data_IF_491662235042
#
_entry.id   IF_491662235042
#
_cell.length_a   1.000
_cell.length_b   1.000
_cell.length_c   1.000
_cell.angle_alpha   90.00
_cell.angle_beta   90.00
_cell.angle_gamma   90.00
#
_symmetry.space_group_name_H-M   'P 1'
#
loop_
_entity.id
_entity.type
_entity.pdbx_description
1 polymer ?
#
# COMPACT_ATOMS: atom_id res chain seq x y z
N UNK A 1 -11.77 -12.89 -11.29
CA UNK A 1 -12.46 -12.19 -10.22
C UNK A 1 -12.69 -12.86 -8.96
N UNK A 2 -13.58 -13.89 -8.93
CA UNK A 2 -13.68 -15.02 -7.73
C UNK A 2 -12.80 -15.47 -6.89
N UNK A 3 -11.38 -15.40 -7.95
CA UNK A 3 -10.70 -16.18 -6.65
C UNK A 3 -9.74 -15.12 -5.95
N UNK A 4 -10.00 -13.95 -6.51
CA UNK A 4 -9.39 -12.51 -5.84
C UNK A 4 -10.76 -12.15 -4.93
N UNK A 5 -11.70 -12.74 -4.57
CA UNK A 5 -12.53 -12.60 -3.30
C UNK A 5 -11.93 -13.41 -2.37
N UNK A 6 -11.94 -14.55 -3.14
CA UNK A 6 -11.86 -15.99 -2.01
C UNK A 6 -10.84 -15.42 -0.97
N UNK A 7 -9.64 -15.16 -1.91
CA UNK A 7 -8.25 -14.93 -1.32
C UNK A 7 -8.20 -13.10 -0.55
N UNK A 8 -8.71 -12.32 -1.10
CA UNK A 8 -8.40 -10.98 -0.90
C UNK A 8 -9.42 -10.50 0.65
N UNK A 9 -10.91 -11.23 0.47
CA UNK A 9 -12.10 -11.10 1.71
C UNK A 9 -12.00 -12.05 2.28
N UNK A 10 -12.55 -13.09 1.84
CA UNK A 10 -13.10 -14.30 2.61
C UNK A 10 -11.65 -15.16 3.64
N UNK A 11 -10.77 -15.21 2.89
CA UNK A 11 -9.43 -15.17 3.50
C UNK A 11 -9.06 -14.49 4.77
N UNK A 12 -9.39 -13.38 4.52
CA UNK A 12 -9.01 -12.46 5.79
C UNK A 12 -9.80 -12.65 6.90
N UNK A 13 -11.09 -12.80 5.92
CA UNK A 13 -12.36 -12.75 7.29
C UNK A 13 -12.01 -14.22 8.29
N UNK A 14 -11.50 -15.40 7.40
CA UNK A 14 -11.69 -16.51 8.40
C UNK A 14 -9.90 -16.08 9.50
N UNK A 15 -9.14 -15.29 8.55
CA UNK A 15 -7.76 -14.82 9.81
C UNK A 15 -8.60 -14.25 10.42
N UNK A 16 -9.30 -13.05 10.83
CA UNK A 16 -9.53 -12.39 11.29
C UNK A 16 -10.92 -13.18 12.86
N UNK A 17 -11.70 -13.57 11.93
CA UNK A 17 -12.38 -14.82 13.25
C UNK A 17 -11.64 -15.23 13.42
N UNK A 18 -10.71 -16.15 13.53
CA UNK A 18 -9.31 -16.87 14.10
C UNK A 18 -9.03 -16.10 15.45
N UNK A 19 -8.33 -15.47 15.14
CA UNK A 19 -7.91 -13.63 15.40
C UNK A 19 -8.50 -12.81 16.49
N UNK A 20 -10.05 -13.32 16.68
CA UNK A 20 -10.73 -12.81 17.70
C UNK A 20 -11.36 -13.60 18.69
N UNK A 21 -11.32 -14.85 18.53
CA UNK A 21 -11.45 -16.03 19.58
C UNK A 21 -10.48 -15.93 20.45
N UNK A 22 -9.30 -15.90 19.73
CA UNK A 22 -8.03 -15.74 20.29
C UNK A 22 -7.15 -14.73 20.83
N UNK A 23 -7.63 -14.02 20.96
CA UNK A 23 -7.45 -12.85 21.22
C UNK A 23 -6.10 -12.14 20.77
N UNK A 24 -5.67 -12.47 19.57
CA UNK A 24 -4.46 -12.09 18.30
C UNK A 24 -4.34 -11.04 17.90
N UNK A 25 -3.49 -10.20 18.07
CA UNK A 25 -2.99 -8.79 17.00
C UNK A 25 -3.05 -9.53 15.82
N UNK A 26 -3.55 -8.62 15.23
CA UNK A 26 -3.16 -8.49 13.46
C UNK A 26 -2.82 -7.61 12.36
N UNK A 27 -1.52 -7.38 12.10
CA UNK A 27 -1.43 -7.23 10.79
C UNK A 27 -1.74 -7.03 9.72
N UNK A 28 -2.37 -6.12 8.97
CA UNK A 28 -3.07 -6.62 7.08
C UNK A 28 -2.02 -5.90 6.44
N UNK A 29 -1.48 -6.40 5.45
CA UNK A 29 -1.29 -5.73 4.72
C UNK A 29 -1.93 -5.34 3.67
N UNK A 30 -2.38 -3.91 3.34
CA UNK A 30 -3.60 -3.23 2.56
C UNK A 30 -2.50 -2.50 0.84
N UNK A 31 -3.45 -1.99 0.50
CA UNK A 31 -2.59 -0.80 -0.78
C UNK A 31 -2.97 0.31 -1.08
N UNK A 32 -1.98 1.31 -1.48
CA UNK A 32 -2.57 2.61 -2.57
C UNK A 32 -3.69 2.68 -3.19
N UNK A 33 -3.96 1.71 -3.88
CA UNK A 33 -4.96 1.38 -5.06
C UNK A 33 -6.42 1.58 -4.43
N UNK A 34 -6.21 1.60 -2.82
CA UNK A 34 -7.61 1.79 -2.51
C UNK A 34 -8.24 3.44 -2.84
N UNK A 35 -7.34 4.08 -2.91
CA UNK A 35 -7.49 5.40 -3.58
C UNK A 35 -7.86 5.75 -4.80
N UNK A 36 -8.64 6.44 -5.21
CA UNK A 36 -9.03 7.00 -6.64
C UNK A 36 -7.68 7.66 -7.56
N UNK A 37 -6.72 8.35 -6.80
CA UNK A 37 -5.73 8.71 -7.11
C UNK A 37 -5.93 9.85 -7.84
N UNK A 38 -6.41 10.64 -7.83
CA UNK A 38 -6.90 12.33 -8.01
C UNK A 38 -5.70 13.64 -7.60
N UNK A 39 -6.05 12.77 -6.32
CA UNK A 39 -5.05 14.41 -5.20
C UNK A 39 -3.87 13.59 -4.87
N UNK A 40 -3.51 12.28 -4.55
CA UNK A 40 -2.06 12.01 -3.92
C UNK A 40 -1.79 12.70 -2.77
N UNK A 41 -0.75 12.09 -2.07
CA UNK A 41 -0.35 12.30 -0.26
C UNK A 41 -1.82 12.14 0.52
N UNK A 42 -1.98 10.93 0.19
CA UNK A 42 -3.22 10.54 1.17
C UNK A 42 -3.07 9.85 2.12
N UNK A 43 -4.09 10.56 3.37
CA UNK A 43 -4.02 10.38 4.69
C UNK A 43 -5.03 9.25 5.22
N UNK A 44 -4.68 8.66 6.15
CA UNK A 44 -5.63 7.14 6.36
C UNK A 44 -6.31 7.72 6.49
N UNK A 45 -7.45 9.02 6.98
CA UNK A 45 -8.54 8.94 7.30
C UNK A 45 -9.28 9.59 5.88
N UNK A 46 -8.34 10.00 4.95
CA UNK A 46 -9.31 10.25 3.12
C UNK A 46 -10.14 8.51 3.27
N UNK A 47 -11.31 9.59 2.30
CA UNK A 47 -12.09 8.38 1.43
C UNK A 47 -11.43 7.32 0.59
N UNK A 48 -11.76 6.49 0.91
CA UNK A 48 -11.14 5.39 0.06
C UNK A 48 -12.90 4.99 -1.51
N UNK A 49 -11.68 5.40 -2.47
CA UNK A 49 -12.62 4.76 -3.41
C UNK A 49 -11.59 4.29 -4.75
N UNK A 50 -11.61 2.93 -4.64
CA UNK A 50 -10.83 2.01 -5.58
C UNK A 50 -11.52 2.14 -7.28
N UNK A 51 -10.40 2.30 -8.02
CA UNK A 51 -10.76 2.47 -9.48
C UNK A 51 -10.66 0.47 -10.19
N UNK A 52 -9.75 0.26 -9.37
CA UNK A 52 -9.16 -1.40 -9.89
C UNK A 52 -10.14 -2.05 -8.67
N UNK A 53 -10.47 -3.29 -9.81
CA UNK A 53 -10.68 -4.49 -8.93
C UNK A 53 -9.85 -5.29 -8.20
N UNK A 54 -8.14 -4.80 -7.91
CA UNK A 54 -7.41 -5.26 -7.43
C UNK A 54 -7.48 -4.04 -6.14
N UNK A 55 -7.82 -3.28 -6.10
CA UNK A 55 -7.98 -2.02 -5.02
C UNK A 55 -9.16 -2.32 -4.19
N UNK A 56 -10.32 -2.79 -5.21
CA UNK A 56 -11.57 -2.93 -4.18
C UNK A 56 -11.51 -4.15 -3.55
N UNK A 57 -10.68 -5.02 -3.47
CA UNK A 57 -11.02 -6.56 -3.15
C UNK A 57 -9.89 -6.74 -1.98
N UNK A 58 -9.38 -5.50 -2.55
CA UNK A 58 -7.75 -5.36 -0.96
C UNK A 58 -8.99 -4.29 -0.09
N UNK A 59 -9.78 -3.15 -0.28
CA UNK A 59 -10.16 -2.20 0.50
C UNK A 59 -11.47 -2.81 1.22
N UNK A 60 -12.35 -4.10 0.84
CA UNK A 60 -13.13 -4.64 1.38
C UNK A 60 -12.97 -5.28 2.60
N UNK A 61 -11.78 -5.82 3.12
CA UNK A 61 -11.84 -6.63 3.93
C UNK A 61 -11.02 -5.50 5.19
N UNK A 62 -10.68 -4.29 4.34
CA UNK A 62 -10.22 -3.41 5.97
C UNK A 62 -11.02 -2.84 6.77
N UNK A 63 -12.69 -2.70 6.48
CA UNK A 63 -13.39 -2.50 7.39
C UNK A 63 -13.50 -3.49 8.46
N UNK A 64 -13.74 -4.76 8.42
CA UNK A 64 -14.00 -5.78 9.51
C UNK A 64 -12.64 -5.92 10.03
N UNK A 65 -11.34 -5.09 9.36
CA UNK A 65 -10.53 -5.69 9.85
C UNK A 65 -9.96 -4.99 11.52
N UNK A 66 -10.26 -3.05 10.86
CA UNK A 66 -10.72 -2.22 11.79
C UNK A 66 -11.80 -1.99 12.73
N UNK A 67 -12.97 -2.97 12.44
CA UNK A 67 -14.05 -3.24 13.18
C UNK A 67 -13.35 -4.30 14.67
N UNK A 68 -12.41 -5.35 14.17
CA UNK A 68 -11.61 -6.18 15.50
C UNK A 68 -11.08 -5.13 16.59
N UNK A 69 -10.56 -4.08 16.84
CA UNK A 69 -9.93 -3.03 16.81
C UNK A 69 -8.50 -3.58 17.85
N UNK A 70 -7.95 -4.73 17.84
CA UNK A 70 -6.75 -5.19 18.08
C UNK A 70 -6.21 -6.09 16.63
N UNK A 71 -5.62 -4.62 15.85
CA UNK A 71 -5.31 -4.62 14.57
C UNK A 71 -4.63 -3.44 14.21
N UNK A 72 -4.00 -3.56 13.14
CA UNK A 72 -3.07 -2.48 12.22
C UNK A 72 -3.22 -2.86 10.83
N UNK A 73 -3.70 -1.62 9.82
CA UNK A 73 -3.87 -2.27 8.84
C UNK A 73 -3.06 -1.43 7.42
N UNK A 74 -1.89 -1.48 7.35
CA UNK A 74 -1.15 -1.02 6.53
C UNK A 74 -1.40 -0.87 5.22
N UNK A 75 -1.60 0.41 4.83
CA UNK A 75 -1.61 0.91 3.29
C UNK A 75 -0.27 1.01 2.84
N UNK A 76 0.59 0.43 2.02
CA UNK A 76 1.67 0.76 1.04
C UNK A 76 1.48 0.20 -0.27
N UNK A 77 2.87 0.72 -0.81
CA UNK A 77 3.67 0.78 -2.47
C UNK A 77 4.67 0.26 -2.30
N UNK A 78 5.32 -1.24 -2.87
CA UNK A 78 6.60 -1.20 -3.07
C UNK A 78 6.82 -1.99 -4.17
N UNK A 79 8.31 -2.11 -4.54
CA UNK A 79 8.47 -2.57 -5.36
C UNK A 79 9.49 -3.91 -4.89
N UNK A 80 9.38 -4.92 -5.83
CA UNK A 80 10.17 -6.25 -6.06
C UNK A 80 11.09 -6.26 -6.24
N UNK A 81 12.38 -6.69 -6.20
CA UNK A 81 13.50 -6.95 -6.99
C UNK A 81 14.45 -6.01 -7.41
N UNK A 82 15.25 -6.27 -7.82
CA UNK A 82 16.48 -5.10 -8.14
C UNK A 82 15.98 -4.53 -9.97
N UNK A 83 15.22 -5.26 -10.61
CA UNK A 83 14.61 -4.83 -11.96
C UNK A 83 13.34 -4.56 -12.48
N UNK A 84 13.38 -3.55 -13.00
CA UNK A 84 11.88 -2.75 -13.39
C UNK A 84 11.60 -3.72 -14.79
N UNK A 85 10.23 -4.46 -14.46
CA UNK A 85 9.46 -5.63 -15.53
C UNK A 85 9.35 -4.76 -17.02
N UNK A 86 10.03 -3.71 -16.97
CA UNK A 86 9.31 -2.94 -18.16
C UNK A 86 9.75 -2.58 -19.31
N UNK A 87 10.30 -2.15 -20.09
CA UNK A 87 11.14 -1.06 -20.75
C UNK A 87 10.83 -0.03 -20.79
N UNK A 88 9.79 0.73 -20.44
CA UNK A 88 9.04 1.99 -20.33
C UNK A 88 8.62 2.47 -18.72
N UNK A 89 8.16 3.09 -18.37
CA UNK A 89 7.52 3.74 -17.04
C UNK A 89 6.97 4.71 -17.00
N UNK A 90 6.14 5.26 -16.55
CA UNK A 90 4.89 6.97 -16.26
C UNK A 90 5.61 7.61 -15.76
N UNK A 91 5.93 8.44 -16.48
CA UNK A 91 5.98 10.06 -15.95
C UNK A 91 5.16 10.81 -15.42
N UNK A 92 3.95 10.05 -15.74
CA UNK A 92 2.58 11.04 -14.60
C UNK A 92 1.78 10.08 -14.06
N UNK A 93 2.60 8.91 -13.58
CA UNK A 93 1.73 8.46 -12.44
C UNK A 93 2.73 8.27 -11.28
N UNK A 94 1.94 8.58 -10.13
CA UNK A 94 2.95 8.65 -8.90
C UNK A 94 2.48 7.58 -7.53
N UNK A 95 3.03 7.29 -7.06
CA UNK A 95 3.31 6.55 -5.41
C UNK A 95 4.20 6.95 -4.29
N UNK A 96 4.14 6.19 -3.16
CA UNK A 96 4.66 6.32 -2.22
C UNK A 96 5.60 4.83 -2.37
N UNK A 97 6.26 5.11 -2.89
CA UNK A 97 7.15 3.33 -3.27
C UNK A 97 7.99 2.86 -1.93
N UNK A 98 8.52 2.23 -1.24
CA UNK A 98 9.61 1.47 -0.46
C UNK A 98 9.90 -0.01 -1.21
N UNK A 99 10.85 -0.40 -1.14
CA UNK A 99 11.90 -1.59 -1.20
C UNK A 99 11.35 -2.70 -0.11
N UNK A 100 11.48 -3.75 -0.67
CA UNK A 100 10.38 -5.08 0.37
C UNK A 100 11.36 -5.14 1.46
N UNK A 101 12.97 -4.99 1.13
CA UNK A 101 13.57 -5.50 2.81
C UNK A 101 13.14 -4.40 3.97
N UNK A 102 12.72 -3.36 2.89
CA UNK A 102 12.45 -1.85 4.45
C UNK A 102 11.42 -1.82 4.72
N UNK A 103 10.12 -2.49 3.90
CA UNK A 103 9.33 -2.31 3.86
C UNK A 103 8.83 -4.10 5.44
N UNK A 104 9.79 -5.17 4.60
CA UNK A 104 10.01 -5.56 6.45
C UNK A 104 10.70 -5.54 7.27
N UNK A 105 11.55 -4.58 7.16
CA UNK A 105 12.34 -3.90 8.33
C UNK A 105 10.61 -3.41 9.39
N UNK A 106 9.75 -2.29 8.67
CA UNK A 106 9.30 -1.65 9.15
C UNK A 106 7.94 -2.75 9.72
N UNK A 107 7.45 -3.52 9.21
CA UNK A 107 7.08 -4.62 9.72
C UNK A 107 7.26 -5.02 10.80
N UNK A 108 8.63 -5.27 10.92
CA UNK A 108 8.98 -6.01 12.29
C UNK A 108 8.63 -5.62 13.36
N UNK A 109 8.93 -3.99 13.15
CA UNK A 109 9.47 -3.17 14.32
C UNK A 109 7.52 -2.78 14.21
N UNK A 110 7.03 -3.01 13.90
CA UNK A 110 5.25 -2.66 14.03
C UNK A 110 5.10 -3.86 14.82
N UNK A 111 5.37 -5.24 14.57
CA UNK A 111 4.97 -6.39 15.06
C UNK A 111 5.46 -6.80 16.52
N UNK A 112 6.85 -5.91 16.94
CA UNK A 112 7.19 -6.18 18.10
C UNK A 112 6.74 -5.56 19.29
N UNK A 113 6.72 -3.56 18.70
CA UNK A 113 6.45 -2.77 19.26
C UNK A 113 4.82 -2.81 20.27
N UNK A 114 5.12 -3.07 21.80
CA UNK A 114 3.81 -3.04 22.82
C UNK A 114 3.10 -1.63 22.44
N UNK A 115 3.25 -0.72 22.07
CA UNK A 115 2.27 0.43 21.85
C UNK A 115 1.90 0.97 20.45
N UNK A 116 2.29 -0.21 19.50
CA UNK A 116 2.18 0.05 18.24
C UNK A 116 1.03 0.55 17.99
N UNK A 117 0.82 1.57 16.57
CA UNK A 117 -0.48 2.03 16.30
C UNK A 117 -1.99 1.10 15.95
N UNK A 118 -2.59 1.16 16.33
CA UNK A 118 -3.81 0.15 15.92
C UNK A 118 -5.15 1.46 15.10
N UNK A 119 -5.50 0.40 14.05
CA UNK A 119 -6.07 1.18 13.07
C UNK A 119 -5.12 0.95 12.13
N UNK A 120 -5.46 2.79 10.62
CA UNK A 120 -4.68 2.65 9.61
C UNK A 120 -3.61 3.20 9.82
N UNK A 121 -2.51 2.67 8.88
CA UNK A 121 -0.99 3.47 8.83
C UNK A 121 -0.52 3.27 7.48
N UNK A 122 0.25 4.23 7.22
CA UNK A 122 0.38 4.42 5.89
C UNK A 122 2.23 4.23 5.91
N UNK A 123 2.45 2.89 5.10
CA UNK A 123 3.61 2.92 5.11
C UNK A 123 4.44 2.90 3.88
N UNK A 124 5.10 3.69 3.45
CA UNK A 124 5.88 4.13 1.85
C UNK A 124 7.20 4.95 1.99
N UNK A 125 7.77 5.29 0.80
CA UNK A 125 8.79 6.44 0.88
C UNK A 125 8.23 7.54 0.60
N UNK A 126 9.22 8.54 0.23
CA UNK A 126 8.28 9.92 -0.83
C UNK A 126 7.97 9.57 -1.95
N UNK A 127 6.83 10.67 -2.40
CA UNK A 127 5.93 10.73 -3.80
C UNK A 127 7.32 10.56 -4.83
N UNK A 128 7.13 9.40 -5.99
CA UNK A 128 7.88 9.44 -6.86
C UNK A 128 6.84 8.82 -8.20
N UNK A 129 7.35 9.25 -9.47
CA UNK A 129 6.64 8.79 -10.51
C UNK A 129 6.79 7.54 -10.78
N UNK A 130 6.18 6.66 -11.46
CA UNK A 130 7.01 4.87 -11.88
C UNK A 130 7.87 5.71 -12.81
N UNK A 131 8.46 6.37 -13.53
CA UNK A 131 9.30 7.31 -14.04
C UNK A 131 10.80 7.24 -12.84
N UNK A 132 10.48 8.14 -12.43
CA UNK A 132 11.58 8.32 -11.34
C UNK A 132 12.09 6.76 -10.44
N UNK A 133 10.91 6.15 -9.80
CA UNK A 133 11.21 5.13 -9.94
C UNK A 133 12.02 3.67 -10.41
N UNK A 134 11.34 3.92 -11.48
CA UNK A 134 12.20 3.08 -12.30
C UNK A 134 13.54 3.42 -13.04
N UNK A 135 13.55 4.99 -13.04
CA UNK A 135 15.26 5.37 -13.28
C UNK A 135 16.52 5.28 -12.58
N UNK A 136 15.92 4.90 -11.50
CA UNK A 136 16.75 4.36 -9.58
C UNK A 136 16.88 3.01 -10.01
N UNK A 137 16.47 2.59 -10.50
CA UNK A 137 16.79 0.91 -11.21
C UNK A 137 17.34 0.53 -12.39
N UNK A 138 17.03 1.19 -13.49
CA UNK A 138 17.60 1.40 -14.99
C UNK A 138 17.63 2.65 -15.39
N UNK A 139 18.85 2.89 -15.53
CA UNK A 139 19.15 4.85 -16.13
C UNK A 139 18.69 4.80 -17.41
N UNK A 140 18.34 4.00 -18.34
CA UNK A 140 18.18 3.68 -19.72
C UNK A 140 16.70 3.49 -20.16
N UNK A 141 15.81 3.34 -18.92
CA UNK A 141 14.14 3.47 -18.89
C UNK A 141 13.71 4.69 -19.95
N UNK A 142 12.82 3.81 -20.66
CA UNK A 142 11.92 4.65 -21.31
C UNK A 142 10.89 5.43 -21.18
N UNK A 143 10.24 6.19 -21.39
CA UNK A 143 9.66 7.18 -20.43
C UNK A 143 8.17 7.62 -21.55
N UNK A 144 7.43 6.95 -20.80
CA UNK A 144 5.85 6.96 -21.47
C UNK A 144 4.92 7.48 -20.49
N UNK A 145 3.65 8.01 -20.96
CA UNK A 145 2.44 9.08 -20.00
C UNK A 145 1.09 8.30 -20.40
N UNK A 146 0.73 8.41 -18.94
CA UNK A 146 -0.86 7.46 -18.53
C UNK A 146 -1.84 8.00 -19.34
N UNK A 147 -1.64 9.27 -19.81
CA UNK A 147 -2.70 10.36 -19.90
C UNK A 147 -2.80 10.41 -21.85
N UNK A 148 -1.41 9.34 -22.24
CA UNK A 148 -1.89 9.56 -24.23
C UNK A 148 -2.53 7.63 -24.23
N UNK A 149 -2.52 7.12 -22.83
CA UNK A 149 -3.08 5.79 -23.06
C UNK A 149 -4.72 5.98 -22.52
N UNK A 150 -5.84 5.00 -22.68
CA UNK A 150 -6.78 4.49 -22.26
C UNK A 150 -7.16 3.51 -21.61
N UNK A 151 -6.02 3.69 -20.31
CA UNK A 151 -5.73 2.98 -19.25
C UNK A 151 -6.58 3.42 -18.14
N UNK A 152 -7.36 2.62 -17.13
CA UNK A 152 -8.34 2.73 -16.44
C UNK A 152 -7.22 2.63 -15.00
N UNK A 153 -6.59 3.51 -14.64
CA UNK A 153 -5.50 3.28 -13.63
C UNK A 153 -4.79 4.48 -12.36
N UNK A 154 -5.44 4.76 -11.36
CA UNK A 154 -5.13 5.77 -10.93
C UNK A 154 -4.11 6.33 -10.80
N UNK A 155 -3.92 8.04 -11.40
CA UNK A 155 -2.83 8.66 -11.41
C UNK A 155 -1.99 8.79 -10.31
N UNK A 156 -2.34 9.12 -9.20
CA UNK A 156 -1.59 9.37 -8.17
C UNK A 156 -1.97 8.89 -6.97
N UNK A 157 -1.33 7.86 -6.47
CA UNK A 157 -2.03 7.32 -4.96
C UNK A 157 -1.03 7.24 -4.24
N UNK A 158 0.02 8.38 -3.80
CA UNK A 158 1.02 8.72 -2.96
C UNK A 158 0.45 8.57 -1.69
N UNK A 159 1.26 8.62 -0.51
CA UNK A 159 0.57 7.77 0.46
C UNK A 159 1.16 9.14 1.49
N UNK A 160 0.33 9.83 2.24
CA UNK A 160 1.24 10.39 3.54
C UNK A 160 1.84 9.77 4.11
N UNK A 161 2.48 9.34 4.64
CA UNK A 161 3.47 8.46 6.04
C UNK A 161 3.93 9.39 6.98
N UNK A 162 3.60 10.62 7.51
CA UNK A 162 3.54 11.37 8.41
C UNK A 162 3.43 10.63 9.65
N UNK A 163 2.27 9.71 9.92
CA UNK A 163 1.86 9.05 10.89
C UNK A 163 2.35 8.09 11.34
N UNK A 164 3.51 7.20 10.32
CA UNK A 164 4.41 6.29 10.79
C UNK A 164 5.60 6.74 11.00
N UNK A 165 6.29 7.86 10.28
CA UNK A 165 7.18 8.53 11.00
C UNK A 165 6.90 9.30 11.68
N UNK A 166 6.12 9.48 12.81
CA UNK A 166 6.22 10.03 14.73
C UNK A 166 6.35 8.72 14.86
N UNK A 167 5.69 7.29 14.99
CA UNK A 167 5.93 6.81 15.75
C UNK A 167 7.47 5.90 15.50
N UNK A 168 8.03 5.90 13.93
CA UNK A 168 9.37 4.74 14.00
C UNK A 168 9.95 5.49 13.58
N UNK A 169 10.32 7.36 13.26
CA UNK A 169 10.91 7.48 12.08
C UNK A 169 10.88 7.49 10.55
N UNK A 170 11.60 8.15 9.71
CA UNK A 170 11.34 7.57 8.54
C UNK A 170 12.30 6.76 8.07
N UNK A 171 11.61 6.11 6.92
CA UNK A 171 12.84 5.06 6.36
C UNK A 171 13.76 5.68 5.62
N UNK A 172 14.94 4.55 6.17
CA UNK A 172 16.54 5.70 5.08
C UNK A 172 15.69 5.00 3.76
N UNK A 173 16.18 5.40 3.05
CA UNK A 173 16.13 4.85 1.13
C UNK A 173 17.50 4.01 0.69
#
# INVERSE_FOLDING_TARGET
>A
KHMARMVNITGTENVIKTAFKKNIFVLKISTDYVFKGIQGNYKEGDRTEPTTYYGLTKCEPEKFVLEYGKSTVIRTSFIQGDEWPHPAAFEDKYSSFVKVDKLVESLIKIVEDENRPLGLLHVGGKRKSFYEMAKSINPDIGKISLKKMELNIPPDTSLNVGRFVRFYGSIKE
#
